data_IF_539535121860
#
_entry.id   IF_539535121860
#
_cell.length_a   1.000
_cell.length_b   1.000
_cell.length_c   1.000
_cell.angle_alpha   90.00
_cell.angle_beta   90.00
_cell.angle_gamma   90.00
#
_symmetry.space_group_name_H-M   'P 1'
#
loop_
_entity.id
_entity.type
_entity.pdbx_description
1 polymer ?
#
# COMPACT_ATOMS: atom_id res chain seq x y z
N UNK A 1 11.78 -18.65 -11.08
CA UNK A 1 10.60 -17.55 -11.95
C UNK A 1 8.60 -18.01 -12.04
N UNK A 2 8.67 -19.37 -11.21
CA UNK A 2 7.39 -19.55 -11.10
C UNK A 2 6.48 -18.96 -9.93
N UNK A 3 7.15 -18.43 -9.19
CA UNK A 3 7.04 -17.91 -7.94
C UNK A 3 6.00 -16.44 -7.70
N UNK A 4 6.62 -15.80 -8.52
CA UNK A 4 6.41 -14.51 -8.67
C UNK A 4 4.47 -13.97 -9.02
N UNK A 5 4.28 -14.72 -9.54
CA UNK A 5 2.03 -14.48 -9.62
C UNK A 5 1.65 -14.83 -8.97
N UNK A 6 1.84 -15.42 -8.05
CA UNK A 6 0.44 -15.49 -6.82
C UNK A 6 0.00 -14.07 -6.19
N UNK A 7 1.07 -13.43 -5.71
CA UNK A 7 0.49 -12.19 -5.34
C UNK A 7 -0.88 -11.37 -6.22
N UNK A 8 0.17 -11.01 -7.78
CA UNK A 8 -0.58 -10.38 -8.86
C UNK A 8 -1.73 -11.35 -8.68
N UNK A 9 -1.76 -12.31 -8.91
CA UNK A 9 -3.45 -13.19 -8.92
C UNK A 9 -4.56 -12.70 -8.03
N UNK A 10 -4.10 -12.64 -7.03
CA UNK A 10 -4.80 -12.81 -6.07
C UNK A 10 -5.46 -11.79 -5.32
N UNK A 11 -4.67 -10.56 -5.67
CA UNK A 11 -5.25 -9.37 -5.64
C UNK A 11 -6.40 -8.80 -6.81
N UNK A 12 -6.00 -9.48 -7.98
CA UNK A 12 -6.97 -9.28 -9.15
C UNK A 12 -6.58 -7.60 -9.24
N UNK A 13 -5.13 -7.14 -9.39
CA UNK A 13 -4.88 -5.77 -9.30
C UNK A 13 -5.39 -5.99 -11.07
N UNK A 14 -6.08 -4.71 -11.78
CA UNK A 14 -6.07 -4.67 -12.72
C UNK A 14 -4.39 -4.10 -13.24
N UNK A 15 -3.72 -4.53 -14.20
CA UNK A 15 -2.84 -3.96 -14.48
C UNK A 15 -2.51 -2.35 -15.15
N UNK A 16 -4.01 -1.13 -14.80
CA UNK A 16 -4.24 -0.06 -14.60
C UNK A 16 -3.81 0.06 -13.25
N UNK A 17 -2.54 0.33 -12.55
CA UNK A 17 -2.46 0.21 -11.13
C UNK A 17 -2.09 2.09 -10.93
N UNK A 18 -3.88 2.42 -10.79
CA UNK A 18 -3.93 3.69 -10.55
C UNK A 18 -4.62 4.06 -9.17
N UNK A 19 -4.37 2.73 -7.66
CA UNK A 19 -4.43 3.55 -7.11
C UNK A 19 -3.20 3.95 -6.17
N UNK A 20 -3.30 5.12 -6.24
CA UNK A 20 -2.00 6.07 -5.38
C UNK A 20 -1.50 5.96 -4.18
N UNK A 21 -1.03 5.42 -3.61
CA UNK A 21 -0.28 5.80 -2.10
C UNK A 21 0.09 7.24 -2.24
N UNK A 22 -0.50 8.30 -1.45
CA UNK A 22 0.13 9.56 -1.30
C UNK A 22 0.42 9.55 0.06
N UNK A 23 1.75 10.06 -0.02
CA UNK A 23 2.40 10.17 1.30
C UNK A 23 2.42 11.83 1.02
N UNK A 24 1.61 12.27 2.46
CA UNK A 24 1.68 13.92 2.68
C UNK A 24 2.92 14.31 3.02
N UNK A 25 3.99 14.95 2.59
CA UNK A 25 5.06 15.22 3.83
C UNK A 25 4.71 17.52 3.65
N UNK A 26 3.95 17.66 5.10
CA UNK A 26 4.09 18.49 5.50
C UNK A 26 5.51 19.25 6.17
N UNK A 27 6.14 19.39 5.27
CA UNK A 27 7.17 20.61 6.05
C UNK A 27 6.50 21.53 6.93
N UNK A 28 6.56 21.77 8.12
CA UNK A 28 6.64 22.99 9.07
C UNK A 28 8.28 23.30 9.66
N UNK A 29 8.72 24.19 9.67
CA UNK A 29 10.11 24.73 10.13
C UNK A 29 10.16 24.48 11.36
N UNK A 30 11.48 23.83 11.50
CA UNK A 30 12.75 23.43 12.60
C UNK A 30 12.08 23.53 13.86
N UNK A 31 11.77 21.96 13.66
CA UNK A 31 11.12 21.20 15.11
C UNK A 31 11.25 19.80 15.06
N UNK A 32 11.94 19.25 16.20
CA UNK A 32 11.93 17.75 15.90
C UNK A 32 10.74 17.53 16.16
N UNK A 33 10.04 16.62 15.05
CA UNK A 33 8.75 15.98 15.24
C UNK A 33 9.25 14.41 15.36
N UNK A 34 8.53 13.66 16.25
CA UNK A 34 8.42 11.95 16.11
C UNK A 34 7.42 11.56 14.97
N UNK A 35 8.49 11.20 13.96
CA UNK A 35 7.81 10.28 12.65
C UNK A 35 5.92 9.73 13.39
N UNK A 36 5.23 10.78 13.38
CA UNK A 36 3.74 9.71 13.21
C UNK A 36 3.79 9.26 11.84
N UNK A 37 3.29 8.24 11.25
CA UNK A 37 3.60 7.50 9.76
C UNK A 37 1.56 7.45 9.92
N UNK A 38 1.18 8.66 10.09
CA UNK A 38 -0.11 8.75 9.47
C UNK A 38 -0.35 8.61 7.66
N UNK A 39 -0.28 7.35 7.23
CA UNK A 39 -0.64 6.98 5.68
C UNK A 39 -2.45 7.17 5.73
N UNK A 40 -2.32 8.40 5.25
CA UNK A 40 -3.72 9.03 4.42
C UNK A 40 -3.46 8.74 2.68
N UNK A 41 -4.66 8.05 2.45
CA UNK A 41 -4.55 8.39 0.90
C UNK A 41 -5.26 9.33 0.78
N UNK A 42 -4.79 10.40 -0.32
CA UNK A 42 -5.55 11.54 -0.59
C UNK A 42 -5.83 11.74 -2.06
N UNK A 43 -7.00 12.11 -2.67
CA UNK A 43 -7.41 12.41 -4.04
C UNK A 43 -7.05 14.32 -4.02
N UNK A 44 -6.92 14.73 -5.11
CA UNK A 44 -6.99 15.89 -5.73
C UNK A 44 -8.18 16.72 -5.03
N UNK A 45 -9.18 16.49 -5.21
CA UNK A 45 -10.40 16.90 -4.54
C UNK A 45 -10.66 16.54 -2.95
N UNK A 46 -9.85 15.78 -2.31
CA UNK A 46 -9.62 15.58 -0.49
C UNK A 46 -9.00 16.98 -0.67
N UNK A 47 -7.63 16.95 -1.03
CA UNK A 47 -6.55 17.97 -0.56
C UNK A 47 -7.18 19.28 -1.34
N UNK A 48 -8.08 19.34 -2.06
CA UNK A 48 -8.58 21.16 -2.16
C UNK A 48 -9.12 21.19 -1.30
N UNK A 49 -10.04 20.27 -0.76
CA UNK A 49 -11.33 20.71 0.23
C UNK A 49 -11.07 20.83 1.21
N UNK A 50 -9.60 20.05 2.18
CA UNK A 50 -8.99 20.25 2.84
C UNK A 50 -8.49 21.70 2.88
N UNK A 51 -7.62 22.24 2.03
CA UNK A 51 -6.82 22.92 2.59
C UNK A 51 -7.55 24.60 2.28
N UNK A 52 -8.53 23.99 1.21
CA UNK A 52 -9.36 25.62 1.01
C UNK A 52 -9.90 26.21 2.26
N UNK A 53 -10.33 25.43 3.28
CA UNK A 53 -10.52 25.46 4.42
C UNK A 53 -9.82 26.39 5.15
N UNK A 54 -8.57 26.52 4.74
CA UNK A 54 -7.32 27.31 5.54
C UNK A 54 -7.13 28.55 4.49
N UNK A 55 -7.91 28.74 3.63
CA UNK A 55 -7.25 29.63 2.97
C UNK A 55 -6.28 29.65 1.31
N UNK A 56 -6.03 28.12 1.45
CA UNK A 56 -5.26 27.41 0.30
C UNK A 56 -5.97 26.47 -0.61
N UNK A 57 -5.40 27.39 -2.10
CA UNK A 57 -5.77 26.21 -3.47
C UNK A 57 -5.08 25.64 -4.46
N UNK A 58 -5.48 24.41 -4.15
CA UNK A 58 -4.69 23.76 -5.31
C UNK A 58 -4.51 24.33 -6.30
N UNK A 59 -2.97 24.07 -6.81
CA UNK A 59 -3.00 24.82 -8.88
C UNK A 59 -2.64 23.94 -9.20
N UNK A 60 -1.67 22.72 -8.82
CA UNK A 60 -0.97 21.80 -9.59
C UNK A 60 -0.79 20.59 -8.57
N UNK A 61 -0.46 19.42 -9.47
CA UNK A 61 -0.56 18.36 -8.92
C UNK A 61 0.85 17.54 -9.79
N UNK A 62 1.42 16.90 -9.12
CA UNK A 62 2.84 16.01 -9.86
C UNK A 62 2.78 14.47 -9.57
N UNK A 63 2.53 13.70 -10.57
CA UNK A 63 2.75 12.04 -10.05
C UNK A 63 4.26 12.28 -10.63
N UNK A 64 4.72 11.23 -9.20
CA UNK A 64 6.01 10.85 -8.49
C UNK A 64 6.23 8.87 -8.48
N UNK A 65 7.16 9.16 -9.15
CA UNK A 65 7.29 7.40 -9.47
C UNK A 65 7.45 6.50 -7.89
N UNK A 66 8.19 7.76 -6.91
CA UNK A 66 8.26 7.11 -5.30
C UNK A 66 7.36 6.01 -4.98
N UNK A 67 7.87 5.32 -4.06
CA UNK A 67 6.77 4.29 -3.58
C UNK A 67 5.98 3.56 -4.54
N UNK A 68 6.51 3.07 -5.65
CA UNK A 68 5.28 2.33 -6.39
C UNK A 68 4.14 3.35 -6.93
N UNK A 69 4.23 4.71 -7.14
CA UNK A 69 3.84 5.90 -7.38
C UNK A 69 2.74 6.95 -6.01
N UNK A 70 3.47 8.21 -6.35
CA UNK A 70 3.07 8.87 -5.01
C UNK A 70 2.52 10.46 -5.80
N UNK A 71 1.62 11.16 -5.47
CA UNK A 71 1.15 12.07 -5.91
C UNK A 71 1.59 13.36 -4.91
N UNK A 72 2.35 14.20 -5.64
CA UNK A 72 2.85 15.78 -5.11
C UNK A 72 1.72 16.98 -5.48
N UNK A 73 1.23 17.63 -4.56
CA UNK A 73 0.31 18.89 -4.61
C UNK A 73 1.08 19.89 -4.49
N UNK A 74 0.62 21.21 -5.10
CA UNK A 74 0.96 22.18 -5.00
C UNK A 74 0.09 23.34 -4.36
N UNK A 75 0.18 23.98 -3.91
CA UNK A 75 -0.79 25.26 -2.63
C UNK A 75 -0.21 26.33 -2.99
N UNK A 76 -1.55 27.61 -3.47
CA UNK A 76 -1.16 28.83 -3.10
C UNK A 76 -2.02 29.32 -2.47
N UNK A 77 -1.67 30.33 -1.69
CA UNK A 77 -2.56 31.22 -0.69
C UNK A 77 -3.30 32.06 -1.80
N UNK A 78 -3.06 32.38 -3.13
CA UNK A 78 -3.76 33.68 -4.07
C UNK A 78 -4.65 32.33 -5.05
N UNK A 79 -5.82 33.10 -4.98
CA UNK A 79 -6.82 32.54 -6.07
C UNK A 79 -6.91 33.07 -7.34
N UNK A 80 -5.57 33.86 -7.51
CA UNK A 80 -5.42 34.29 -8.99
C UNK A 80 -4.27 33.38 -9.91
N UNK A 81 -4.59 32.01 -9.06
CA UNK A 81 -3.21 31.35 -9.67
C UNK A 81 -4.47 30.16 -10.62
N UNK A 82 -4.18 29.88 -12.14
CA UNK A 82 -5.01 29.25 -12.98
C UNK A 82 -4.42 27.56 -12.69
N UNK A 83 -5.56 26.65 -12.17
CA UNK A 83 -5.24 25.72 -12.46
C UNK A 83 -4.35 25.04 -13.70
N UNK A 84 -3.40 24.05 -13.18
CA UNK A 84 -2.63 23.20 -14.17
C UNK A 84 -3.74 22.22 -14.66
N UNK A 85 -2.93 22.17 -16.54
CA UNK A 85 -3.33 21.10 -17.14
C UNK A 85 -3.32 19.71 -16.30
N UNK A 86 -1.80 19.17 -15.98
CA UNK A 86 -2.46 17.96 -14.58
C UNK A 86 -3.14 18.10 -14.05
N UNK A 87 -3.12 19.41 -13.18
CA UNK A 87 -4.33 18.83 -12.09
C UNK A 87 -5.45 19.10 -12.95
N UNK A 88 -6.26 19.59 -13.95
CA UNK A 88 -7.49 19.39 -14.78
C UNK A 88 -7.69 18.14 -15.05
N UNK A 89 -6.56 17.54 -15.44
CA UNK A 89 -6.70 15.98 -16.26
C UNK A 89 -6.66 15.17 -14.71
N UNK A 90 -6.24 15.30 -14.17
CA UNK A 90 -6.40 14.43 -12.43
C UNK A 90 -7.60 14.85 -11.83
N UNK A 91 -8.39 15.82 -12.43
CA UNK A 91 -9.86 15.83 -11.35
C UNK A 91 -10.81 15.39 -12.11
N UNK A 92 -11.00 15.14 -13.60
CA UNK A 92 -11.65 14.53 -14.37
C UNK A 92 -10.93 13.15 -14.49
N UNK A 93 -10.03 12.42 -14.16
CA UNK A 93 -9.94 10.88 -13.79
C UNK A 93 -10.87 10.72 -12.80
N UNK A 94 -10.49 11.18 -11.53
CA UNK A 94 -10.98 11.11 -10.21
C UNK A 94 -12.44 11.53 -10.18
N UNK A 95 -13.33 12.45 -10.87
CA UNK A 95 -14.98 12.12 -11.43
C UNK A 95 -15.13 10.92 -11.87
N UNK A 96 -14.19 10.49 -13.03
CA UNK A 96 -14.68 9.42 -14.14
C UNK A 96 -14.79 8.02 -12.79
N UNK A 97 -13.46 7.76 -11.91
CA UNK A 97 -13.69 7.26 -11.11
C UNK A 97 -14.64 6.59 -9.95
N UNK A 98 -14.86 7.55 -10.13
CA UNK A 98 -16.23 8.37 -9.21
C UNK A 98 -15.77 8.82 -7.60
N UNK A 99 -14.94 9.13 -7.72
CA UNK A 99 -14.02 9.18 -6.11
C UNK A 99 -14.64 10.34 -5.37
N UNK A 100 -16.03 11.23 -5.91
CA UNK A 100 -16.70 11.86 -5.09
C UNK A 100 -17.98 11.25 -4.41
N UNK A 101 -18.31 9.67 -4.97
CA UNK A 101 -20.19 8.93 -4.67
C UNK A 101 -19.22 7.68 -3.73
N UNK A 102 -20.58 7.83 -2.85
CA UNK A 102 -20.13 6.47 -1.67
C UNK A 102 -20.32 5.08 -2.26
N UNK A 103 -20.63 5.03 -3.02
CA UNK A 103 -20.84 3.54 -4.03
C UNK A 103 -19.58 3.05 -4.58
N UNK A 104 -18.78 3.81 -5.00
CA UNK A 104 -17.22 3.97 -5.52
C UNK A 104 -16.76 3.21 -4.38
N UNK A 105 -16.64 3.80 -3.07
CA UNK A 105 -16.00 3.17 -1.91
C UNK A 105 -17.07 1.95 -1.27
N UNK A 106 -17.71 1.80 -1.29
CA UNK A 106 -18.56 0.84 -1.11
C UNK A 106 -17.83 -0.55 -1.91
N UNK A 107 -17.72 -0.42 -3.12
CA UNK A 107 -17.43 -1.05 -3.99
C UNK A 107 -16.03 -1.56 -3.86
N UNK A 108 -15.29 -0.79 -3.25
CA UNK A 108 -13.85 -0.38 -2.91
C UNK A 108 -13.45 -1.31 -2.20
N UNK A 109 -14.83 -1.18 -0.83
CA UNK A 109 -14.66 -2.40 0.19
C UNK A 109 -14.88 -4.13 0.14
N UNK A 110 -15.67 -3.78 -0.68
CA UNK A 110 -16.32 -4.99 -1.27
C UNK A 110 -15.02 -5.86 -1.84
N UNK A 111 -14.65 -5.27 -2.67
CA UNK A 111 -13.49 -5.96 -3.14
C UNK A 111 -12.32 -5.96 -2.50
N UNK A 112 -11.67 -5.28 -1.19
CA UNK A 112 -10.70 -5.76 -0.59
C UNK A 112 -11.55 -6.73 0.57
N UNK A 113 -12.60 -6.93 0.80
CA UNK A 113 -12.82 -8.24 1.45
C UNK A 113 -13.35 -9.70 0.44
N UNK A 114 -13.21 -9.21 -0.58
CA UNK A 114 -12.99 -10.31 -1.60
C UNK A 114 -11.66 -10.92 -1.88
N UNK A 115 -10.69 -10.25 -1.82
CA UNK A 115 -9.29 -10.08 -2.01
C UNK A 115 -8.57 -11.10 -0.57
N UNK A 116 -9.37 -10.19 0.22
CA UNK A 116 -8.89 -10.73 2.25
C UNK A 116 -8.85 -12.10 1.97
N UNK A 117 -9.97 -13.12 1.59
CA UNK A 117 -10.87 -13.93 1.58
C UNK A 117 -10.14 -14.81 0.77
N UNK A 118 -10.36 -14.88 -0.55
CA UNK A 118 -9.46 -14.95 -1.46
C UNK A 118 -8.03 -15.43 -1.36
N UNK A 119 -7.05 -14.41 -0.67
CA UNK A 119 -5.57 -14.36 -0.38
C UNK A 119 -5.73 -15.47 1.00
N UNK A 120 -6.20 -15.63 2.15
CA UNK A 120 -6.40 -16.62 3.30
C UNK A 120 -6.59 -17.80 2.60
N UNK A 121 -7.88 -18.39 1.73
CA UNK A 121 -8.52 -19.36 1.37
C UNK A 121 -7.12 -19.82 0.54
N UNK A 122 -6.62 -19.37 -0.38
CA UNK A 122 -5.00 -20.03 -1.48
C UNK A 122 -4.42 -20.47 -0.08
N UNK A 123 -3.93 -19.78 0.71
CA UNK A 123 -2.73 -20.01 2.11
C UNK A 123 -3.35 -21.30 2.26
N UNK A 124 -4.73 -21.47 2.69
CA UNK A 124 -5.26 -22.84 4.02
C UNK A 124 -4.96 -23.72 3.01
N UNK A 125 -5.83 -23.50 1.30
CA UNK A 125 -5.47 -24.69 0.15
C UNK A 125 -3.74 -25.83 0.17
N UNK A 126 -2.92 -24.25 0.25
CA UNK A 126 -1.56 -24.57 0.02
C UNK A 126 -1.05 -25.21 0.77
N UNK A 127 -1.24 -25.09 2.34
CA UNK A 127 -1.32 -26.14 3.95
C UNK A 127 -1.48 -27.14 3.72
N UNK A 128 -3.23 -27.08 3.37
CA UNK A 128 -3.44 -28.74 3.08
C UNK A 128 -3.01 -29.65 2.47
N UNK A 129 -2.33 -28.93 1.53
CA UNK A 129 -1.20 -29.75 0.40
C UNK A 129 0.29 -29.81 0.94
N UNK A 130 0.65 -29.74 2.10
CA UNK A 130 1.56 -29.78 2.66
C UNK A 130 2.92 -28.72 2.11
N UNK A 131 2.02 -28.09 1.69
CA UNK A 131 2.97 -26.63 1.37
C UNK A 131 4.14 -25.96 1.95
N UNK A 132 5.62 -25.67 1.65
CA UNK A 132 5.95 -24.89 3.25
C UNK A 132 5.56 -23.24 2.53
N UNK A 133 5.23 -22.69 3.37
CA UNK A 133 4.97 -21.16 3.06
C UNK A 133 5.71 -20.41 3.50
N UNK A 134 6.57 -19.45 2.85
CA UNK A 134 7.44 -18.10 3.97
C UNK A 134 6.73 -17.02 2.85
N UNK A 135 7.24 -16.06 3.91
CA UNK A 135 7.31 -14.59 3.26
C UNK A 135 8.50 -14.02 2.79
N UNK A 136 8.17 -12.62 1.92
CA UNK A 136 9.68 -12.08 1.59
C UNK A 136 9.15 -10.78 1.67
N UNK A 137 10.51 -10.09 2.59
CA UNK A 137 9.70 -8.59 2.62
C UNK A 137 9.19 -8.72 3.66
N UNK A 138 9.49 -8.42 5.58
CA UNK A 138 8.84 -7.42 6.20
C UNK A 138 8.93 -6.47 6.38
N UNK A 139 7.73 -5.71 5.73
CA UNK A 139 7.71 -4.74 5.28
C UNK A 139 6.41 -4.00 6.27
N UNK A 140 6.20 -2.59 6.37
CA UNK A 140 4.72 -2.02 6.88
C UNK A 140 3.76 -2.32 5.87
N UNK A 141 3.84 -2.92 4.80
CA UNK A 141 2.54 -3.37 3.56
C UNK A 141 2.28 -4.86 4.34
N UNK A 142 3.62 -5.26 4.59
CA UNK A 142 2.94 -7.27 5.26
C UNK A 142 2.16 -6.83 6.73
N UNK A 143 2.89 -5.67 7.25
CA UNK A 143 2.06 -5.64 8.77
C UNK A 143 0.50 -5.86 8.41
N UNK A 144 0.79 -4.70 7.39
CA UNK A 144 -1.07 -4.40 7.32
C UNK A 144 -1.88 -5.41 6.63
N UNK A 145 -1.46 -5.99 5.67
CA UNK A 145 -2.07 -7.12 5.06
C UNK A 145 -2.07 -8.70 6.07
N UNK A 146 -1.07 -9.14 6.86
CA UNK A 146 -1.14 -10.25 7.16
C UNK A 146 -2.37 -10.01 8.46
N UNK A 147 -2.41 -8.69 8.91
CA UNK A 147 -3.22 -8.60 10.16
C UNK A 147 -4.32 -8.22 9.56
N UNK A 148 -5.04 -7.51 8.79
CA UNK A 148 -6.09 -7.48 8.23
C UNK A 148 -6.87 -8.53 7.63
N UNK A 149 -6.03 -9.92 6.68
CA UNK A 149 -6.19 -10.89 6.28
C UNK A 149 -6.41 -12.06 7.24
N UNK A 150 -5.99 -11.35 8.22
CA UNK A 150 -5.93 -12.46 9.85
C UNK A 150 -5.28 -13.81 9.26
N UNK A 151 -3.98 -13.68 8.77
CA UNK A 151 -2.64 -14.92 8.63
C UNK A 151 -1.54 -14.67 9.38
N UNK A 152 -1.55 -15.93 10.21
CA UNK A 152 -0.31 -15.99 10.93
C UNK A 152 0.60 -17.01 11.11
N UNK A 153 1.40 -17.19 11.86
CA UNK A 153 2.57 -18.05 11.57
C UNK A 153 1.67 -19.77 11.08
N UNK A 154 0.62 -20.44 11.87
CA UNK A 154 -0.07 -21.44 11.12
C UNK A 154 -0.14 -21.34 9.59
N UNK A 155 -0.25 -20.57 8.59
CA UNK A 155 -0.14 -20.29 7.51
C UNK A 155 1.10 -20.12 6.67
N UNK A 156 1.80 -19.04 7.29
CA UNK A 156 3.34 -18.47 6.75
C UNK A 156 3.98 -18.64 8.19
N UNK A 157 5.19 -20.03 7.79
CA UNK A 157 5.78 -20.27 8.61
C UNK A 157 6.97 -19.41 9.52
N UNK A 158 7.36 -18.41 8.20
CA UNK A 158 8.59 -17.13 8.30
C UNK A 158 8.55 -16.00 7.48
N UNK A 159 9.16 -14.85 7.48
CA UNK A 159 9.25 -13.80 6.51
C UNK A 159 10.90 -14.13 6.49
N UNK A 160 11.46 -13.84 5.37
CA UNK A 160 12.54 -13.15 5.20
C UNK A 160 12.92 -11.54 4.30
N UNK A 161 13.99 -11.21 5.52
CA UNK A 161 14.47 -9.82 5.27
C UNK A 161 15.77 -9.60 4.54
N UNK A 162 16.05 -8.72 4.03
CA UNK A 162 17.33 -8.44 3.93
C UNK A 162 17.84 -7.51 4.99
N UNK A 163 17.43 -6.86 5.68
CA UNK A 163 17.81 -5.17 6.74
C UNK A 163 17.67 -6.31 8.47
N UNK A 164 19.26 -6.28 8.43
CA UNK A 164 20.08 -6.86 9.47
C UNK A 164 18.85 -6.44 10.45
N UNK A 165 18.66 -4.95 11.01
CA UNK A 165 18.13 -4.51 12.15
C UNK A 165 16.54 -5.42 12.27
N UNK A 166 15.92 -6.23 11.62
CA UNK A 166 14.52 -6.68 11.74
C UNK A 166 14.74 -8.41 12.03
N UNK A 167 16.25 -8.89 11.77
CA UNK A 167 16.31 -10.48 12.15
C UNK A 167 15.98 -10.23 13.40
N UNK A 168 15.46 -11.77 13.46
CA UNK A 168 15.33 -12.55 14.88
C UNK A 168 14.34 -11.64 15.69
N UNK A 169 13.86 -10.70 15.05
CA UNK A 169 12.30 -10.40 15.56
C UNK A 169 11.32 -10.73 14.70
N UNK A 170 10.20 -10.31 15.38
CA UNK A 170 8.40 -10.83 14.79
C UNK A 170 7.86 -9.38 14.67
N UNK A 171 6.78 -10.06 13.00
CA UNK A 171 5.73 -8.93 12.69
C UNK A 171 5.38 -8.58 13.55
N UNK A 172 4.53 -7.43 14.30
CA UNK A 172 3.98 -6.85 14.97
C UNK A 172 2.32 -7.22 14.63
N UNK A 173 1.79 -7.56 15.34
CA UNK A 173 0.61 -7.95 15.67
C UNK A 173 0.18 -9.82 15.96
N UNK A 174 0.68 -10.15 14.18
CA UNK A 174 0.67 -11.66 14.12
C UNK A 174 1.66 -12.60 14.27
N UNK A 175 3.07 -12.21 14.99
CA UNK A 175 4.47 -12.49 15.52
C UNK A 175 4.29 -13.83 14.80
N UNK A 176 4.80 -13.29 13.41
CA UNK A 176 5.54 -14.75 12.30
C UNK A 176 6.81 -13.89 12.62
N UNK A 177 7.77 -15.06 12.95
CA UNK A 177 9.37 -14.75 12.89
C UNK A 177 9.58 -14.23 11.94
N UNK A 178 10.42 -12.88 11.76
CA UNK A 178 11.52 -12.58 10.73
C UNK A 178 13.00 -12.75 11.20
N UNK A 179 13.52 -13.57 10.02
CA UNK A 179 14.74 -14.20 9.88
C UNK A 179 15.45 -13.98 8.50
N UNK A 180 16.87 -13.88 8.59
CA UNK A 180 18.02 -13.62 7.40
C UNK A 180 17.37 -13.98 6.40
N UNK A 181 17.96 -13.29 5.04
CA UNK A 181 17.38 -14.00 3.97
C UNK A 181 18.32 -15.36 3.29
N UNK A 182 19.45 -15.77 4.17
CA UNK A 182 20.37 -17.32 3.77
C UNK A 182 19.18 -18.12 4.44
N UNK A 183 18.28 -17.91 5.13
CA UNK A 183 17.33 -18.88 5.93
C UNK A 183 15.57 -19.31 4.64
N UNK A 184 16.29 -18.56 3.17
CA UNK A 184 15.43 -18.91 2.24
C UNK A 184 15.69 -20.41 1.83
N UNK A 185 16.65 -20.15 1.66
CA UNK A 185 17.85 -22.09 1.58
C UNK A 185 17.15 -22.97 2.80
N UNK A 186 16.66 -23.83 2.51
CA UNK A 186 16.62 -24.96 0.91
C UNK A 186 15.24 -23.61 0.31
N UNK A 187 14.94 -23.62 -0.80
CA UNK A 187 13.90 -22.98 -0.82
C UNK A 187 12.70 -23.37 -0.63
N UNK A 188 11.43 -22.41 -0.36
CA UNK A 188 10.30 -23.21 0.02
C UNK A 188 9.53 -23.30 -1.58
N UNK A 189 8.08 -24.28 -1.37
CA UNK A 189 7.41 -24.51 -2.20
C UNK A 189 6.71 -22.95 -2.61
N UNK A 190 6.45 -22.13 -2.12
CA UNK A 190 5.85 -20.93 -1.97
C UNK A 190 6.39 -19.67 -1.16
N UNK A 191 6.38 -18.80 -1.92
CA UNK A 191 6.93 -17.79 -1.40
C UNK A 191 6.02 -16.51 -1.86
N UNK A 192 5.76 -15.52 -0.57
CA UNK A 192 4.12 -14.71 -0.13
C UNK A 192 5.68 -13.43 -0.71
N UNK A 193 5.76 -12.59 -1.59
CA UNK A 193 6.13 -11.27 -1.36
C UNK A 193 5.69 -10.11 -1.31
N UNK A 194 6.19 -9.42 -0.40
CA UNK A 194 5.46 -8.56 0.42
C UNK A 194 6.43 -7.44 -0.20
N UNK A 195 7.19 -7.17 -0.72
CA UNK A 195 8.05 -6.34 -1.24
C UNK A 195 7.82 -6.13 -2.93
N UNK A 196 6.80 -5.74 -3.19
CA UNK A 196 6.72 -6.15 -4.48
C UNK A 196 6.62 -4.85 -5.12
N UNK A 197 7.17 -3.59 -4.38
CA UNK A 197 7.12 -2.13 -5.21
C UNK A 197 9.21 -1.62 -4.95
N UNK A 198 10.23 -3.55 -4.88
CA UNK A 198 11.28 -2.82 -5.11
C UNK A 198 12.00 -3.45 -5.81
#
# INVERSE_FOLDING_TARGET
>A
YKSQALLYEVLGAPTDSSFFFSFLFVRFGSAYTSSFFLSFLFSCNAINKIFNEYGLSLFDCQHISTHGGSMRYYLTKSNSVERSKNLKKQLEKEERLGLLSMESYIEFSNKCEKSRKGFKDRLMKLKLENKKIIGYGATSKSTTILNYCNVGNDLIDFIVDTTPTKHNTFTPGKHIPVLPYENFLPHPDVSVLFAWNH
#
